data_IF_671190545001
#
_entry.id   IF_671190545001
#
_cell.length_a   1.000
_cell.length_b   1.000
_cell.length_c   1.000
_cell.angle_alpha   90.00
_cell.angle_beta   90.00
_cell.angle_gamma   90.00
#
_symmetry.space_group_name_H-M   'P 1'
#
loop_
_entity.id
_entity.type
_entity.pdbx_description
1 polymer ?
#
# COMPACT_ATOMS: atom_id res chain seq x y z
N UNK A 1 -47.18 -12.25 -14.65
CA UNK A 1 -46.60 -11.49 -13.73
C UNK A 1 -46.14 -12.69 -12.80
N UNK A 2 -45.49 -13.64 -12.33
CA UNK A 2 -44.70 -14.32 -11.59
C UNK A 2 -43.12 -14.30 -11.95
N UNK A 3 -42.87 -14.24 -13.57
CA UNK A 3 -41.72 -13.76 -13.71
C UNK A 3 -41.42 -12.55 -13.22
N UNK A 4 -42.13 -11.29 -13.71
CA UNK A 4 -41.97 -10.46 -13.21
C UNK A 4 -41.42 -10.01 -11.73
N UNK A 5 -42.19 -10.90 -10.63
CA UNK A 5 -42.10 -10.90 -9.41
C UNK A 5 -40.45 -11.52 -8.97
N UNK A 6 -40.22 -12.13 -9.48
CA UNK A 6 -38.91 -13.20 -9.39
C UNK A 6 -37.74 -12.41 -9.67
N UNK A 7 -37.75 -11.36 -10.85
CA UNK A 7 -36.53 -10.42 -11.36
C UNK A 7 -36.79 -9.68 -10.28
N UNK A 8 -37.23 -9.42 -9.68
CA UNK A 8 -37.40 -8.17 -8.77
C UNK A 8 -36.96 -8.61 -7.17
N UNK A 9 -36.90 -10.08 -6.96
CA UNK A 9 -36.57 -10.27 -6.04
C UNK A 9 -35.50 -10.64 -5.23
N UNK A 10 -34.75 -11.65 -7.40
CA UNK A 10 -33.16 -11.56 -7.51
C UNK A 10 -32.56 -10.63 -7.33
N UNK A 11 -33.28 -9.29 -7.71
CA UNK A 11 -32.91 -7.89 -7.93
C UNK A 11 -32.32 -7.62 -6.29
N UNK A 12 -33.26 -7.65 -5.33
CA UNK A 12 -32.58 -7.45 -4.19
C UNK A 12 -32.09 -7.89 -3.47
N UNK A 13 -32.01 -9.55 -3.83
CA UNK A 13 -31.02 -10.37 -2.48
C UNK A 13 -29.37 -9.90 -3.06
N UNK A 14 -29.04 -9.26 -4.65
CA UNK A 14 -27.89 -8.98 -4.69
C UNK A 14 -27.63 -7.79 -4.16
N UNK A 15 -28.16 -7.39 -3.66
CA UNK A 15 -28.08 -5.84 -2.74
C UNK A 15 -28.02 -6.54 -1.33
N UNK A 16 -28.05 -7.27 -0.77
CA UNK A 16 -27.73 -7.48 0.40
C UNK A 16 -26.00 -8.92 0.42
N UNK A 17 -25.22 -8.75 -0.81
CA UNK A 17 -24.52 -9.72 -0.87
C UNK A 17 -23.31 -8.82 -0.67
N UNK A 18 -23.30 -7.43 -0.40
CA UNK A 18 -22.16 -6.69 0.46
C UNK A 18 -21.82 -6.97 1.83
N UNK A 19 -22.02 -7.94 2.46
CA UNK A 19 -21.72 -8.07 4.15
C UNK A 19 -19.75 -7.83 3.38
N UNK A 20 -19.59 -6.54 4.16
CA UNK A 20 -18.39 -5.87 4.36
C UNK A 20 -17.78 -6.89 5.52
N UNK A 21 -17.28 -8.06 5.18
CA UNK A 21 -16.45 -8.98 6.74
C UNK A 21 -15.46 -7.62 7.11
N UNK A 22 -15.81 -7.49 8.14
CA UNK A 22 -14.90 -6.80 9.41
C UNK A 22 -14.13 -7.90 9.46
N UNK A 23 -12.93 -7.92 8.57
CA UNK A 23 -11.63 -9.07 9.22
C UNK A 23 -11.20 -8.20 10.21
N UNK A 24 -11.16 -8.83 11.49
CA UNK A 24 -10.46 -8.84 12.59
C UNK A 24 -9.10 -8.41 12.49
N UNK A 25 -8.57 -7.04 12.36
CA UNK A 25 -7.56 -6.62 11.86
C UNK A 25 -6.35 -7.04 13.35
N UNK A 26 -5.93 -7.85 13.38
CA UNK A 26 -4.74 -8.44 14.02
C UNK A 26 -3.99 -7.24 13.97
N UNK A 27 -3.54 -6.87 15.47
CA UNK A 27 -2.30 -6.00 15.52
C UNK A 27 -0.78 -6.56 15.25
N UNK A 28 0.05 -6.13 14.56
CA UNK A 28 1.19 -6.73 13.94
C UNK A 28 1.81 -7.34 15.12
N UNK A 29 2.61 -7.98 15.38
CA UNK A 29 3.63 -8.37 16.12
C UNK A 29 4.77 -7.49 16.48
N UNK A 30 5.21 -6.66 15.95
CA UNK A 30 5.97 -5.43 15.85
C UNK A 30 4.99 -4.27 14.98
N UNK A 31 4.50 -3.46 15.79
CA UNK A 31 3.80 -2.07 15.53
C UNK A 31 5.09 -1.16 14.93
N UNK A 32 5.38 -0.98 13.93
CA UNK A 32 6.32 0.32 13.71
C UNK A 32 5.52 1.36 13.36
N UNK A 33 6.61 2.39 14.03
CA UNK A 33 6.32 3.63 14.20
C UNK A 33 5.81 4.52 12.97
N UNK A 34 5.02 5.40 13.04
CA UNK A 34 4.14 6.10 11.44
C UNK A 34 5.00 6.56 10.69
N UNK A 35 6.22 7.41 11.71
CA UNK A 35 7.46 7.92 10.90
C UNK A 35 8.07 6.55 10.14
N UNK A 36 8.24 6.05 10.38
CA UNK A 36 9.48 4.92 10.16
C UNK A 36 8.99 3.98 9.14
N UNK A 37 7.41 3.85 9.26
CA UNK A 37 6.53 3.42 8.10
C UNK A 37 6.45 4.21 7.19
N UNK A 38 6.18 5.65 7.28
CA UNK A 38 5.97 6.69 5.94
C UNK A 38 7.45 6.27 5.32
N UNK A 39 8.67 6.54 6.16
CA UNK A 39 9.61 6.98 5.37
C UNK A 39 10.31 5.35 4.42
N UNK A 40 9.61 4.23 5.09
CA UNK A 40 9.81 2.79 4.35
C UNK A 40 8.66 2.59 3.29
N UNK A 41 7.76 3.24 3.11
CA UNK A 41 6.73 3.22 1.87
C UNK A 41 7.05 4.35 1.09
N UNK A 42 7.81 5.09 1.51
CA UNK A 42 8.35 6.59 0.34
C UNK A 42 9.19 6.27 -0.49
N UNK A 43 10.17 5.18 0.42
CA UNK A 43 11.34 4.86 -0.01
C UNK A 43 11.31 3.83 -1.26
N UNK A 44 10.05 3.32 -0.77
CA UNK A 44 10.12 1.67 -1.42
C UNK A 44 9.09 2.37 -3.22
N UNK A 45 8.19 3.15 -2.67
CA UNK A 45 7.51 4.70 -3.98
C UNK A 45 8.72 4.83 -4.89
N UNK A 46 9.90 5.24 -4.44
CA UNK A 46 10.84 6.12 -5.48
C UNK A 46 11.42 5.22 -5.53
N UNK A 47 12.04 3.53 -5.43
CA UNK A 47 12.71 2.81 -5.85
C UNK A 47 11.58 2.18 -7.12
N UNK A 48 10.56 1.81 -7.04
CA UNK A 48 9.68 1.16 -7.62
C UNK A 48 9.68 2.56 -9.06
N UNK A 49 9.26 3.50 -8.85
CA UNK A 49 8.92 4.84 -9.91
C UNK A 49 10.05 4.51 -10.53
N UNK A 50 11.36 5.06 -10.31
CA UNK A 50 13.00 4.76 -10.88
C UNK A 50 12.63 3.42 -11.56
N UNK A 51 12.72 2.43 -11.41
CA UNK A 51 12.65 1.39 -12.19
C UNK A 51 11.60 1.30 -13.30
N UNK A 52 10.66 2.12 -13.14
CA UNK A 52 8.86 2.23 -14.14
C UNK A 52 9.83 2.87 -15.11
N UNK A 53 10.14 4.24 -14.66
CA UNK A 53 11.10 4.70 -16.03
C UNK A 53 12.60 4.65 -16.53
N UNK A 54 13.06 3.53 -15.79
CA UNK A 54 13.86 3.12 -16.69
C UNK A 54 13.52 1.96 -17.81
N UNK A 55 12.81 0.71 -17.04
CA UNK A 55 12.04 -0.22 -18.40
C UNK A 55 10.86 -0.11 -18.53
N UNK A 56 10.38 -0.52 -19.86
CA UNK A 56 9.26 -0.51 -20.41
C UNK A 56 8.31 -1.51 -20.35
N UNK A 57 9.02 -2.73 -19.77
CA UNK A 57 8.24 -3.59 -19.37
C UNK A 57 8.58 -4.30 -17.99
N UNK A 58 7.31 -4.74 -17.16
CA UNK A 58 7.71 -5.32 -15.79
C UNK A 58 8.38 -6.20 -15.30
N UNK A 59 8.51 -7.62 -16.19
CA UNK A 59 9.02 -8.74 -16.09
C UNK A 59 10.85 -8.46 -16.51
N UNK A 60 11.31 -7.27 -17.07
CA UNK A 60 12.59 -6.51 -16.99
C UNK A 60 13.23 -6.36 -16.01
N UNK A 61 12.43 -5.71 -14.93
CA UNK A 61 12.95 -5.44 -13.67
C UNK A 61 12.53 -6.19 -12.27
N UNK A 62 11.32 -7.11 -12.29
CA UNK A 62 11.18 -7.19 -11.02
C UNK A 62 12.07 -8.05 -10.07
N UNK A 63 12.98 -8.82 -10.82
CA UNK A 63 14.09 -9.17 -9.71
C UNK A 63 15.04 -8.97 -8.96
N UNK A 64 15.13 -7.07 -9.94
CA UNK A 64 16.16 -6.09 -10.04
C UNK A 64 15.52 -5.47 -8.46
N UNK A 65 14.20 -4.78 -8.68
CA UNK A 65 13.33 -4.35 -7.85
C UNK A 65 13.48 -5.13 -6.62
N UNK A 66 12.94 -6.45 -6.49
CA UNK A 66 12.89 -7.11 -5.35
C UNK A 66 14.02 -7.35 -4.64
N UNK A 67 15.23 -7.18 -5.48
CA UNK A 67 16.82 -7.35 -4.67
C UNK A 67 16.87 -5.74 -3.93
N UNK A 68 16.77 -4.75 -4.61
CA UNK A 68 16.77 -3.53 -4.24
C UNK A 68 15.84 -3.13 -3.22
N UNK A 69 14.82 -3.40 -3.34
CA UNK A 69 13.86 -3.59 -1.97
C UNK A 69 14.24 -4.07 -0.30
N UNK A 70 15.21 -5.04 -0.70
CA UNK A 70 15.24 -5.62 0.51
C UNK A 70 16.51 -4.98 1.19
N UNK A 71 17.41 -4.16 0.47
CA UNK A 71 18.50 -3.31 0.83
C UNK A 71 17.59 -2.26 1.52
N UNK A 72 16.12 -2.09 0.92
CA UNK A 72 16.05 -0.98 2.05
C UNK A 72 14.91 -1.39 3.11
N UNK A 73 14.73 -2.09 3.19
CA UNK A 73 14.05 -3.36 4.33
C UNK A 73 14.93 -3.23 5.30
N UNK A 74 16.16 -4.01 5.21
CA UNK A 74 17.47 -4.15 5.77
C UNK A 74 17.74 -2.53 6.48
N UNK A 75 18.15 -1.76 5.60
CA UNK A 75 18.50 -0.41 6.08
C UNK A 75 17.46 0.40 7.41
N UNK A 76 16.04 -0.19 6.78
CA UNK A 76 14.86 0.20 8.18
C UNK A 76 15.46 -0.71 9.57
N UNK A 77 15.63 -1.56 9.14
CA UNK A 77 15.53 -3.30 10.29
C UNK A 77 14.27 -3.57 10.44
N UNK A 78 13.59 -3.82 9.38
CA UNK A 78 12.11 -4.43 8.59
C UNK A 78 11.85 -5.39 8.21
N UNK A 79 11.06 -6.56 8.33
CA UNK A 79 11.29 -7.38 7.15
C UNK A 79 10.09 -7.38 6.18
N UNK A 80 9.73 -7.98 5.33
CA UNK A 80 8.51 -7.48 4.06
C UNK A 80 7.70 -8.30 4.95
N UNK A 81 7.71 -8.68 5.68
CA UNK A 81 6.27 -9.58 6.58
C UNK A 81 6.16 -8.38 7.63
N UNK A 82 6.70 -8.27 7.97
CA UNK A 82 6.43 -6.99 9.39
C UNK A 82 5.97 -5.56 8.60
N UNK A 83 6.29 -5.20 7.33
CA UNK A 83 5.95 -4.33 6.82
C UNK A 83 4.35 -4.20 6.28
N UNK A 84 3.81 -5.42 5.64
CA UNK A 84 2.53 -5.65 5.26
C UNK A 84 1.65 -6.20 6.06
N UNK A 85 2.51 -6.80 7.16
CA UNK A 85 1.19 -6.93 8.76
C UNK A 85 0.76 -5.46 9.21
N UNK A 86 1.71 -4.28 9.18
CA UNK A 86 1.74 -2.78 9.34
C UNK A 86 0.28 -2.45 8.17
N UNK A 87 0.77 -2.46 6.93
CA UNK A 87 0.14 -1.70 6.08
C UNK A 87 -1.37 -2.24 6.36
N UNK A 88 -1.54 -3.54 6.39
CA UNK A 88 -2.78 -3.94 6.87
C UNK A 88 -3.54 -3.69 7.91
N UNK A 89 -2.82 -3.36 8.83
CA UNK A 89 -3.15 -3.29 10.23
C UNK A 89 -3.54 -1.05 10.21
N UNK A 90 -2.70 -0.54 9.49
CA UNK A 90 -2.95 1.13 9.22
C UNK A 90 -4.18 1.11 8.25
N UNK A 91 -4.27 -0.01 7.24
CA UNK A 91 -5.55 0.33 5.79
C UNK A 91 -6.68 0.36 6.83
N UNK A 92 -6.25 -0.72 7.65
CA UNK A 92 -7.73 -0.99 8.52
C UNK A 92 -8.68 0.43 9.30
N UNK A 93 -7.59 1.37 9.10
CA UNK A 93 -8.45 2.77 10.15
C UNK A 93 -8.22 3.49 9.08
N UNK A 94 -9.19 4.06 8.48
CA UNK A 94 -9.49 5.10 7.51
C UNK A 94 -8.82 6.05 7.48
N UNK A 95 -9.06 6.45 9.22
CA UNK A 95 -8.22 8.19 9.27
C UNK A 95 -6.44 7.68 9.60
N UNK A 96 -6.57 6.94 10.05
CA UNK A 96 -4.93 6.55 10.02
C UNK A 96 -4.25 6.29 8.61
N UNK A 97 -4.84 5.42 8.31
CA UNK A 97 -3.93 5.39 6.34
C UNK A 97 -4.17 6.71 5.87
N UNK A 98 -5.16 7.46 5.52
CA UNK A 98 -5.44 8.99 4.68
C UNK A 98 -4.03 9.61 5.51
N UNK A 99 -3.91 9.74 6.72
CA UNK A 99 -2.43 10.64 7.23
C UNK A 99 -1.74 10.24 6.97
N UNK A 100 -1.17 8.76 6.70
CA UNK A 100 -0.41 8.09 6.11
C UNK A 100 0.18 8.58 5.37
N UNK A 101 -0.82 8.62 4.13
CA UNK A 101 -0.45 8.51 2.64
C UNK A 101 -0.26 10.66 2.50
N UNK A 102 -0.94 11.52 3.33
CA UNK A 102 -0.74 12.69 3.17
C UNK A 102 0.47 12.81 3.61
N UNK A 103 1.07 12.83 4.98
CA UNK A 103 3.01 12.76 5.41
C UNK A 103 3.74 11.65 3.98
N UNK A 104 3.75 11.09 3.48
CA UNK A 104 4.21 10.49 2.27
C UNK A 104 4.45 11.12 1.41
N UNK A 105 3.08 11.54 0.97
CA UNK A 105 3.01 12.79 -0.14
C UNK A 105 3.95 14.35 0.14
N UNK A 106 3.67 14.42 0.92
CA UNK A 106 4.17 15.37 1.74
C UNK A 106 5.74 15.53 1.42
N UNK A 107 5.97 14.06 2.20
CA UNK A 107 7.77 13.72 2.49
C UNK A 107 8.29 13.50 0.42
N UNK A 108 7.33 13.29 -0.73
CA UNK A 108 7.86 13.42 -1.42
C UNK A 108 8.18 14.82 -2.45
N UNK A 109 7.06 15.41 -2.17
CA UNK A 109 6.90 16.79 -2.70
C UNK A 109 8.17 17.82 -2.21
N UNK A 110 8.56 17.75 -0.72
CA UNK A 110 9.64 17.88 -0.52
C UNK A 110 10.94 17.58 -0.80
N UNK A 111 10.78 16.13 -0.79
CA UNK A 111 12.34 15.79 -1.66
C UNK A 111 12.64 16.15 -2.97
N UNK A 112 11.67 16.13 -3.80
CA UNK A 112 11.44 16.79 -5.42
C UNK A 112 11.49 18.15 -5.31
N UNK A 113 11.32 19.45 -4.05
CA UNK A 113 11.73 20.51 -4.24
C UNK A 113 13.07 20.61 -3.84
N UNK A 114 13.99 19.20 -3.45
CA UNK A 114 15.41 19.98 -2.94
C UNK A 114 15.94 19.24 -3.71
N UNK A 115 15.59 19.04 -5.28
CA UNK A 115 16.42 18.08 -5.73
C UNK A 115 17.09 16.76 -5.60
N UNK A 116 16.06 16.27 -4.40
CA UNK A 116 16.92 14.55 -4.26
C UNK A 116 16.02 13.39 -4.72
N UNK A 117 15.42 13.85 -5.41
CA UNK A 117 14.41 12.52 -6.31
C UNK A 117 14.87 11.98 -7.09
N UNK A 118 16.16 13.30 -7.95
CA UNK A 118 16.58 12.96 -9.46
C UNK A 118 18.07 12.71 -9.53
N UNK A 119 18.53 12.63 -8.58
CA UNK A 119 20.26 12.09 -8.41
C UNK A 119 20.82 10.73 -7.78
N UNK A 120 19.93 9.88 -7.49
CA UNK A 120 20.19 8.90 -7.60
C UNK A 120 19.54 7.62 -7.86
#
# INVERSE_FOLDING_TARGET
>A
MIKRGLLILFSIALLFACESGEEEVNKPKRLLEKSTFVSLMVDLHVLEAHFHRLYLRPQMYVASLDSSSRLLFDKYDVTKDEFNENLNYYSAMPDTIYTIYESALDTINQRVAKGNVINQ
#
